data_IF_580423789961
#
_entry.id   IF_580423789961
#
_cell.length_a   1.000
_cell.length_b   1.000
_cell.length_c   1.000
_cell.angle_alpha   90.00
_cell.angle_beta   90.00
_cell.angle_gamma   90.00
#
_symmetry.space_group_name_H-M   'P 1'
#
loop_
_entity.id
_entity.type
_entity.pdbx_description
1 polymer ?
#
# COMPACT_ATOMS: atom_id res chain seq x y z
N UNK A 1 42.22 25.42 -5.08
CA UNK A 1 41.48 25.22 -3.95
C UNK A 1 40.33 25.28 -3.99
N UNK A 2 40.11 23.20 -3.83
CA UNK A 2 38.59 23.28 -3.66
C UNK A 2 37.91 23.63 -2.43
N UNK A 3 36.98 24.01 -3.51
CA UNK A 3 35.61 24.32 -2.13
C UNK A 3 35.02 22.71 -1.82
N UNK A 4 35.27 22.59 -0.33
CA UNK A 4 34.57 21.19 0.27
C UNK A 4 33.00 21.64 0.76
N UNK A 5 32.56 20.75 0.07
CA UNK A 5 31.14 20.94 0.36
C UNK A 5 30.84 20.64 1.51
N UNK A 6 30.79 21.48 2.92
CA UNK A 6 30.41 20.60 3.89
C UNK A 6 28.81 20.56 3.96
N UNK A 7 28.03 19.61 3.02
CA UNK A 7 26.79 19.44 3.16
C UNK A 7 26.64 18.04 4.31
N UNK A 8 25.76 17.70 5.12
CA UNK A 8 25.91 16.33 5.87
C UNK A 8 26.29 15.07 5.04
N UNK A 9 27.12 14.56 5.63
CA UNK A 9 27.25 13.03 5.03
C UNK A 9 26.10 11.95 4.95
N UNK A 10 25.85 11.60 4.04
CA UNK A 10 24.91 10.39 4.25
C UNK A 10 24.84 9.37 4.45
N UNK A 11 23.99 9.46 5.71
CA UNK A 11 23.84 8.08 6.62
C UNK A 11 23.52 6.88 5.82
N UNK A 12 23.08 6.77 4.50
CA UNK A 12 22.77 5.61 3.57
C UNK A 12 22.67 5.92 2.18
N UNK A 13 22.86 5.22 1.58
CA UNK A 13 22.82 5.56 0.18
C UNK A 13 22.98 3.93 -0.53
N UNK A 14 21.64 3.76 -1.94
CA UNK A 14 21.28 2.69 -2.06
C UNK A 14 22.59 1.95 -2.62
N UNK A 15 22.65 0.51 -2.81
CA UNK A 15 23.36 -0.19 -3.76
C UNK A 15 23.24 -0.36 -5.04
N UNK A 16 22.14 0.32 -5.61
CA UNK A 16 21.97 0.35 -6.56
C UNK A 16 21.20 1.37 -7.08
N UNK A 17 22.29 2.83 -6.88
CA UNK A 17 21.91 4.04 -6.99
C UNK A 17 22.05 4.57 -8.27
N UNK A 18 21.03 5.24 -9.20
CA UNK A 18 21.14 5.25 -10.65
C UNK A 18 20.03 3.77 -11.29
N UNK A 19 19.66 2.55 -10.52
CA UNK A 19 18.89 1.62 -11.22
C UNK A 19 17.74 1.34 -10.00
N UNK A 20 17.27 2.14 -9.44
CA UNK A 20 16.43 2.11 -8.01
C UNK A 20 15.05 2.10 -9.01
N UNK A 21 13.39 1.01 -9.18
CA UNK A 21 12.78 1.65 -9.57
C UNK A 21 12.12 2.88 -9.81
N UNK A 22 12.57 4.28 -9.13
CA UNK A 22 12.11 5.28 -9.07
C UNK A 22 13.28 5.88 -10.29
N UNK A 23 14.52 5.36 -10.41
CA UNK A 23 15.35 6.02 -11.27
C UNK A 23 15.09 5.62 -12.94
N UNK A 24 14.97 4.29 -12.82
CA UNK A 24 13.66 3.70 -14.05
C UNK A 24 12.33 4.68 -14.33
N UNK A 25 12.17 5.08 -13.47
CA UNK A 25 10.57 5.58 -13.89
C UNK A 25 11.07 7.31 -14.41
N UNK A 26 12.07 7.25 -13.79
CA UNK A 26 12.58 9.09 -14.26
C UNK A 26 13.25 8.52 -15.24
N UNK A 27 13.97 7.84 -15.76
CA UNK A 27 14.71 7.20 -17.40
C UNK A 27 13.52 7.54 -18.36
N UNK A 28 12.31 6.63 -18.14
CA UNK A 28 10.77 6.33 -18.57
C UNK A 28 10.91 7.62 -18.70
N UNK A 29 10.05 8.75 -17.91
CA UNK A 29 9.51 10.13 -18.32
C UNK A 29 10.78 10.52 -19.00
N UNK A 30 12.12 10.63 -18.71
CA UNK A 30 12.48 11.61 -19.53
C UNK A 30 12.75 11.47 -21.03
N UNK A 31 12.78 9.84 -21.50
CA UNK A 31 12.94 9.30 -22.94
C UNK A 31 11.39 9.85 -23.59
N UNK A 32 10.36 9.33 -22.65
CA UNK A 32 8.92 9.76 -23.25
C UNK A 32 8.20 10.78 -23.17
N UNK A 33 8.90 11.84 -22.53
CA UNK A 33 8.29 13.73 -22.71
C UNK A 33 9.24 14.55 -22.87
N UNK A 34 10.46 14.34 -23.34
CA UNK A 34 11.76 14.64 -24.22
C UNK A 34 11.81 15.78 -22.50
N UNK A 35 12.41 14.87 -21.43
CA UNK A 35 12.88 16.04 -20.20
C UNK A 35 13.85 15.69 -19.65
N UNK A 36 14.74 16.47 -19.20
CA UNK A 36 16.31 16.06 -18.69
C UNK A 36 16.18 16.27 -17.13
N UNK A 37 15.34 15.28 -16.52
CA UNK A 37 15.16 15.62 -15.00
C UNK A 37 16.22 14.47 -14.59
N UNK A 38 17.22 14.97 -13.88
CA UNK A 38 18.45 14.35 -13.14
C UNK A 38 18.26 13.71 -12.14
N UNK A 39 17.07 14.32 -10.94
CA UNK A 39 17.29 13.45 -9.52
C UNK A 39 15.82 13.37 -9.06
N UNK A 40 15.64 13.00 -8.00
CA UNK A 40 14.36 12.90 -7.40
C UNK A 40 13.55 14.09 -7.42
N UNK A 41 13.84 15.15 -6.93
CA UNK A 41 13.64 16.29 -6.59
C UNK A 41 12.97 16.93 -7.66
N UNK A 42 13.40 16.58 -9.03
CA UNK A 42 13.16 17.71 -10.54
C UNK A 42 11.63 16.52 -11.19
N UNK A 43 12.33 15.28 -10.79
CA UNK A 43 11.48 14.34 -10.57
C UNK A 43 9.58 14.67 -10.05
N UNK A 44 9.70 15.00 -8.69
CA UNK A 44 8.54 15.10 -8.19
C UNK A 44 8.51 16.96 -7.99
N UNK A 45 9.09 17.83 -8.64
CA UNK A 45 8.52 18.95 -9.23
C UNK A 45 7.85 19.04 -10.57
N UNK A 46 8.78 18.06 -11.18
CA UNK A 46 7.66 17.74 -12.66
C UNK A 46 6.22 17.07 -12.22
N UNK A 47 5.93 16.11 -11.58
CA UNK A 47 4.90 15.69 -11.20
C UNK A 47 3.80 16.80 -10.53
N UNK A 48 4.16 17.72 -10.00
CA UNK A 48 3.26 18.77 -9.56
C UNK A 48 3.04 20.02 -10.45
N UNK A 49 4.10 20.14 -11.49
CA UNK A 49 3.75 21.01 -12.31
C UNK A 49 3.24 20.41 -13.69
N UNK A 50 2.83 19.25 -14.13
CA UNK A 50 2.33 18.47 -14.89
C UNK A 50 1.46 17.08 -14.28
N UNK A 51 0.70 17.37 -13.92
CA UNK A 51 0.33 16.04 -12.60
C UNK A 51 -0.23 15.49 -13.54
N UNK A 52 -1.62 15.58 -14.70
CA UNK A 52 -2.09 15.09 -15.23
C UNK A 52 -1.52 14.25 -16.19
N UNK A 53 -0.16 14.37 -16.85
CA UNK A 53 0.66 13.48 -17.94
C UNK A 53 1.02 12.64 -16.21
N UNK A 54 1.55 12.80 -15.50
CA UNK A 54 2.29 11.99 -14.11
C UNK A 54 1.27 10.84 -14.25
N UNK A 55 0.52 11.19 -13.47
CA UNK A 55 -1.05 9.89 -13.02
C UNK A 55 -0.81 9.39 -13.92
N UNK A 56 -1.44 9.66 -15.35
CA UNK A 56 -1.56 8.78 -16.26
C UNK A 56 -0.56 7.74 -16.56
N UNK A 57 0.68 8.24 -16.71
CA UNK A 57 1.58 7.95 -16.69
C UNK A 57 2.21 6.96 -15.74
N UNK A 58 2.50 7.00 -14.42
CA UNK A 58 2.30 6.47 -14.11
C UNK A 58 1.62 4.97 -13.55
N UNK A 59 0.41 5.71 -13.75
CA UNK A 59 -0.74 4.56 -13.75
C UNK A 59 -0.36 3.60 -14.34
N UNK A 60 0.19 3.41 -15.61
CA UNK A 60 0.20 2.86 -16.75
C UNK A 60 1.38 2.22 -16.68
N UNK A 61 2.58 2.42 -16.62
CA UNK A 61 3.94 2.29 -16.08
C UNK A 61 4.15 0.94 -14.87
N UNK A 62 3.35 1.48 -13.69
CA UNK A 62 3.32 0.59 -12.91
C UNK A 62 1.93 -0.40 -13.18
N UNK A 63 1.63 -0.87 -14.57
CA UNK A 63 0.41 -1.53 -14.73
C UNK A 63 -0.67 -2.01 -14.23
N UNK A 64 -1.10 -1.01 -13.55
CA UNK A 64 -2.22 -1.01 -12.77
C UNK A 64 -3.58 -1.75 -13.89
N UNK A 65 -4.73 -2.44 -12.95
CA UNK A 65 -5.46 -2.85 -13.37
C UNK A 65 -6.85 -2.13 -12.68
N UNK A 66 -7.67 -2.07 -13.90
CA UNK A 66 -8.21 -2.12 -15.18
C UNK A 66 -7.05 -1.00 -15.73
N UNK A 67 -6.67 -1.50 -16.90
CA UNK A 67 -6.23 -0.51 -17.98
C UNK A 67 -6.92 0.93 -17.98
N UNK A 68 -6.26 1.90 -18.76
CA UNK A 68 -6.75 2.77 -18.85
C UNK A 68 -7.33 3.29 -20.05
N UNK A 69 -8.71 3.56 -19.95
CA UNK A 69 -9.05 4.25 -21.66
C UNK A 69 -8.00 4.06 -22.38
N UNK A 70 -7.63 4.54 -23.45
CA UNK A 70 -6.81 4.88 -24.47
C UNK A 70 -6.85 6.36 -25.04
N UNK A 71 -8.15 7.01 -24.74
CA UNK A 71 -8.76 8.37 -24.57
C UNK A 71 -8.77 9.34 -23.78
N UNK A 72 -8.56 8.92 -22.20
CA UNK A 72 -8.25 9.23 -20.87
C UNK A 72 -7.31 10.33 -21.10
N UNK A 73 -7.65 11.71 -20.86
CA UNK A 73 -6.81 13.25 -20.99
C UNK A 73 -6.88 13.48 -19.62
N UNK A 74 -7.52 13.28 -18.84
CA UNK A 74 -7.32 13.83 -17.30
C UNK A 74 -7.38 12.46 -16.43
N UNK A 75 -6.39 12.57 -15.49
CA UNK A 75 -6.07 11.57 -14.13
C UNK A 75 -7.56 12.20 -13.53
N UNK A 76 -7.47 13.44 -13.06
CA UNK A 76 -8.79 13.89 -12.32
C UNK A 76 -9.44 15.38 -12.75
N UNK A 77 -10.41 16.18 -12.58
CA UNK A 77 -11.22 17.38 -12.74
C UNK A 77 -9.84 18.38 -11.90
N UNK A 78 -8.94 19.40 -12.81
CA UNK A 78 -8.56 20.21 -12.29
C UNK A 78 -9.29 20.89 -11.20
N UNK A 79 -10.50 21.55 -11.58
CA UNK A 79 -11.02 22.90 -11.51
C UNK A 79 -11.75 22.16 -9.80
N UNK A 80 -12.01 21.20 -8.98
CA UNK A 80 -12.49 20.51 -8.11
C UNK A 80 -10.78 20.61 -7.54
N UNK A 81 -11.05 21.18 -6.23
CA UNK A 81 -9.96 21.53 -5.41
C UNK A 81 -9.50 20.09 -4.49
N UNK A 82 -8.56 20.11 -4.36
CA UNK A 82 -7.60 18.48 -3.51
C UNK A 82 -8.72 18.49 -2.25
N UNK A 83 -8.64 19.37 -1.67
CA UNK A 83 -9.74 19.42 -0.45
C UNK A 83 -11.03 18.59 -0.68
N UNK A 84 -11.75 18.76 -1.75
CA UNK A 84 -12.85 18.21 -2.02
C UNK A 84 -13.06 17.03 -2.19
N UNK A 85 -11.21 16.26 -2.60
CA UNK A 85 -11.38 14.59 -2.95
C UNK A 85 -11.88 14.48 -4.38
N UNK A 86 -11.42 15.27 -5.59
CA UNK A 86 -11.84 15.28 -6.44
C UNK A 86 -11.56 13.35 -7.16
N UNK A 87 -13.07 12.73 -8.35
CA UNK A 87 -12.39 11.38 -8.61
C UNK A 87 -11.25 11.53 -9.23
N UNK A 88 -10.57 10.29 -8.74
CA UNK A 88 -9.33 9.92 -9.85
C UNK A 88 -9.94 8.88 -10.94
N UNK A 89 -9.20 9.42 -11.84
CA UNK A 89 -9.55 8.19 -13.29
C UNK A 89 -11.10 8.51 -13.59
N UNK A 90 -11.92 9.48 -13.57
CA UNK A 90 -13.10 9.21 -14.33
C UNK A 90 -13.64 7.98 -14.80
N UNK A 91 -14.41 7.61 -14.26
CA UNK A 91 -14.92 5.79 -15.14
C UNK A 91 -14.43 4.64 -14.71
N UNK A 92 -13.22 4.94 -14.06
CA UNK A 92 -12.49 3.67 -13.75
C UNK A 92 -13.43 2.99 -12.18
N UNK A 93 -12.76 1.72 -12.12
CA UNK A 93 -13.59 1.00 -10.90
C UNK A 93 -12.20 0.20 -10.66
N UNK A 94 -11.02 0.55 -9.63
CA UNK A 94 -10.44 -0.04 -9.35
C UNK A 94 -10.06 -0.88 -7.70
N UNK A 95 -9.84 -2.06 -7.82
CA UNK A 95 -9.68 -2.70 -6.44
C UNK A 95 -8.12 -2.64 -5.96
N UNK A 96 -7.74 -1.65 -4.78
CA UNK A 96 -6.55 -1.69 -4.08
C UNK A 96 -6.00 -3.37 -3.94
N UNK A 97 -6.63 -4.00 -3.47
CA UNK A 97 -5.72 -5.62 -3.01
C UNK A 97 -5.55 -6.67 -3.97
N UNK A 98 -6.23 -6.23 -5.49
CA UNK A 98 -6.26 -6.82 -6.27
C UNK A 98 -4.90 -6.51 -7.31
N UNK A 99 -4.54 -5.37 -6.95
CA UNK A 99 -3.62 -4.70 -7.52
C UNK A 99 -2.24 -4.47 -6.63
N UNK A 100 -2.16 -4.92 -5.50
CA UNK A 100 -1.44 -5.16 -4.59
C UNK A 100 -1.21 -6.47 -4.83
N UNK A 101 -1.99 -7.85 -4.63
CA UNK A 101 -1.82 -9.42 -4.53
C UNK A 101 -1.43 -9.71 -5.64
N UNK A 102 -1.55 -8.86 -6.61
CA UNK A 102 -0.68 -9.49 -7.98
C UNK A 102 0.23 -8.43 -8.45
N UNK A 103 0.48 -7.57 -7.65
CA UNK A 103 2.25 -6.91 -7.88
C UNK A 103 2.94 -8.07 -8.38
N UNK A 104 3.22 -9.08 -7.52
CA UNK A 104 4.56 -9.90 -8.47
C UNK A 104 3.99 -11.12 -8.71
N UNK A 105 4.11 -11.99 -9.79
CA UNK A 105 4.11 -12.84 -10.69
C UNK A 105 4.87 -14.27 -10.10
N UNK A 106 5.58 -14.10 -9.03
CA UNK A 106 6.51 -15.19 -8.39
C UNK A 106 5.63 -15.84 -7.27
N UNK A 107 5.14 -16.50 -7.61
CA UNK A 107 4.45 -17.38 -6.51
C UNK A 107 5.12 -18.38 -5.31
N UNK A 108 6.16 -18.06 -5.60
CA UNK A 108 7.23 -18.80 -4.21
C UNK A 108 8.06 -17.55 -3.60
N UNK A 109 8.17 -16.64 -4.05
CA UNK A 109 8.75 -15.69 -3.43
C UNK A 109 8.14 -15.18 -2.14
N UNK A 110 8.70 -14.71 -1.36
CA UNK A 110 8.15 -14.16 0.28
C UNK A 110 7.74 -12.64 -0.27
N UNK A 111 6.39 -12.70 0.24
CA UNK A 111 5.46 -11.65 0.98
C UNK A 111 5.52 -10.87 1.71
N UNK A 112 5.30 -11.64 2.86
CA UNK A 112 5.46 -11.03 4.54
C UNK A 112 6.60 -11.52 4.71
N UNK A 113 6.92 -11.06 5.62
CA UNK A 113 7.92 -11.79 7.07
C UNK A 113 7.29 -10.75 8.38
N UNK A 114 6.90 -11.70 9.07
CA UNK A 114 6.72 -11.42 10.86
C UNK A 114 7.47 -11.42 11.22
N UNK A 115 8.00 -10.32 11.95
CA UNK A 115 9.17 -10.17 13.19
C UNK A 115 8.37 -9.85 14.36
N UNK A 116 8.72 -10.66 16.08
CA UNK A 116 8.12 -10.22 17.26
C UNK A 116 9.92 -9.62 17.66
N UNK A 117 9.36 -9.09 18.97
CA UNK A 117 10.39 -8.60 19.69
C UNK A 117 11.11 -9.34 20.17
N UNK A 118 11.12 -10.60 20.36
CA UNK A 118 12.20 -11.97 21.03
C UNK A 118 12.37 -12.52 20.19
N UNK A 119 12.24 -12.11 18.65
CA UNK A 119 13.10 -12.75 17.25
C UNK A 119 14.16 -13.03 17.46
N UNK A 120 15.32 -13.57 17.29
CA UNK A 120 16.45 -13.65 17.00
C UNK A 120 16.82 -13.28 15.41
N UNK A 121 16.97 -12.50 15.11
CA UNK A 121 17.39 -11.55 13.57
C UNK A 121 18.67 -13.00 13.22
N UNK A 122 19.19 -13.23 13.91
CA UNK A 122 20.29 -14.27 13.26
C UNK A 122 20.07 -15.45 12.80
N UNK A 123 19.19 -15.91 13.19
CA UNK A 123 18.36 -17.58 13.34
C UNK A 123 17.17 -17.85 12.13
N UNK A 124 17.34 -16.80 11.80
CA UNK A 124 16.17 -16.59 10.46
C UNK A 124 14.55 -16.69 11.04
N UNK A 125 14.15 -16.88 12.32
CA UNK A 125 13.00 -17.33 12.85
C UNK A 125 11.99 -16.63 12.68
N UNK A 126 11.93 -15.42 11.99
CA UNK A 126 10.64 -14.86 11.38
C UNK A 126 9.44 -15.84 11.09
N UNK A 127 7.88 -16.08 11.54
CA UNK A 127 7.09 -16.40 10.68
C UNK A 127 7.25 -15.26 8.62
N UNK A 128 7.14 -16.18 7.92
CA UNK A 128 7.11 -15.79 6.15
C UNK A 128 6.13 -16.24 6.05
N UNK A 129 5.63 -15.76 5.17
CA UNK A 129 4.78 -16.69 3.66
C UNK A 129 4.75 -15.79 2.24
N UNK A 130 4.64 -16.58 1.37
CA UNK A 130 5.33 -16.78 0.16
C UNK A 130 3.60 -15.89 -0.76
N UNK A 131 4.25 -15.01 -1.58
CA UNK A 131 2.72 -14.69 -2.52
C UNK A 131 1.24 -15.98 -2.78
N UNK A 132 2.07 -17.01 -2.83
CA UNK A 132 0.95 -17.88 -3.21
C UNK A 132 0.05 -18.12 -1.81
N UNK A 133 0.68 -18.31 -0.60
CA UNK A 133 -0.20 -18.56 0.46
C UNK A 133 -0.61 -17.24 0.95
N UNK A 134 -0.35 -16.11 0.91
CA UNK A 134 -0.86 -14.90 1.10
C UNK A 134 -2.47 -15.08 0.15
N UNK A 135 -1.96 -15.02 -1.25
CA UNK A 135 -3.48 -14.81 -2.09
C UNK A 135 -4.31 -15.76 -1.21
N UNK A 136 -3.87 -17.25 -1.39
CA UNK A 136 -5.06 -17.99 -0.71
C UNK A 136 -5.45 -17.59 0.53
N UNK A 137 -4.44 -17.54 1.86
CA UNK A 137 -5.37 -16.98 2.52
C UNK A 137 -6.03 -15.78 2.97
N UNK A 138 -5.41 -14.64 2.17
CA UNK A 138 -6.48 -13.37 1.56
C UNK A 138 -7.92 -14.17 1.02
N UNK A 139 -8.28 -15.27 0.40
CA UNK A 139 -9.21 -15.85 -0.60
C UNK A 139 -10.00 -16.26 0.74
N UNK A 140 -9.28 -17.19 1.78
CA UNK A 140 -10.15 -17.57 3.13
C UNK A 140 -10.89 -17.13 3.40
N UNK A 141 -10.40 -16.03 4.10
CA UNK A 141 -10.81 -14.96 4.68
C UNK A 141 -11.56 -14.22 4.26
N UNK A 142 -11.50 -13.60 2.83
CA UNK A 142 -12.74 -13.20 2.56
C UNK A 142 -13.76 -14.06 2.20
N UNK A 143 -13.89 -15.02 2.00
CA UNK A 143 -14.53 -16.07 1.72
C UNK A 143 -15.66 -15.91 3.22
N UNK A 144 -14.85 -16.06 4.60
CA UNK A 144 -14.89 -16.03 5.82
C UNK A 144 -16.04 -15.04 5.94
N UNK A 145 -15.40 -14.01 5.52
CA UNK A 145 -15.71 -12.54 6.11
C UNK A 145 -17.45 -12.53 5.04
N UNK A 146 -17.60 -12.92 3.74
CA UNK A 146 -18.43 -12.95 3.02
C UNK A 146 -19.83 -13.63 3.64
N UNK A 147 -19.55 -14.90 4.26
CA UNK A 147 -20.46 -16.32 4.61
C UNK A 147 -20.98 -15.12 6.16
N UNK A 148 -20.22 -14.55 7.00
CA UNK A 148 -20.45 -13.50 8.19
C UNK A 148 -21.21 -12.32 7.42
N UNK A 149 -21.74 -12.35 6.34
CA UNK A 149 -22.41 -11.06 5.85
C UNK A 149 -21.65 -10.01 5.68
N UNK A 150 -20.85 -9.68 5.52
CA UNK A 150 -19.85 -8.48 5.46
C UNK A 150 -20.24 -8.20 3.73
N UNK A 151 -20.08 -7.08 3.51
CA UNK A 151 -20.54 -6.37 2.30
C UNK A 151 -20.29 -5.05 1.90
N UNK A 152 -19.53 -5.19 0.75
CA UNK A 152 -19.07 -3.54 0.17
C UNK A 152 -19.30 -2.47 0.84
N UNK A 153 -18.39 -1.53 1.54
CA UNK A 153 -18.46 -0.48 2.12
C UNK A 153 -19.04 -0.54 3.82
N UNK A 154 -18.86 -2.06 3.98
CA UNK A 154 -19.03 -2.11 5.50
C UNK A 154 -17.79 -2.37 6.20
N UNK A 155 -18.00 -2.21 7.41
CA UNK A 155 -16.44 -1.60 8.08
C UNK A 155 -16.23 -2.60 9.28
N UNK A 156 -15.20 -3.21 8.76
CA UNK A 156 -14.32 -4.52 9.88
C UNK A 156 -13.31 -3.46 10.53
N UNK A 157 -13.29 -4.28 11.84
CA UNK A 157 -12.46 -3.79 12.96
C UNK A 157 -11.69 -4.57 13.29
N UNK A 158 -9.92 -4.31 13.30
CA UNK A 158 -9.26 -5.86 14.12
C UNK A 158 -8.96 -5.48 15.06
N UNK A 159 -9.09 -5.85 16.45
CA UNK A 159 -8.14 -5.74 17.57
C UNK A 159 -7.16 -6.62 17.62
N UNK A 160 -6.09 -6.79 16.75
CA UNK A 160 -4.87 -7.32 16.66
C UNK A 160 -3.49 -6.79 16.65
N UNK A 161 -2.31 -7.63 17.40
CA UNK A 161 -1.05 -6.89 16.65
C UNK A 161 -0.55 -6.42 15.64
N UNK A 162 0.55 -6.10 15.24
CA UNK A 162 0.91 -5.60 13.84
C UNK A 162 1.98 -7.25 14.12
N UNK A 163 1.39 -8.02 13.07
CA UNK A 163 1.09 -9.37 12.04
C UNK A 163 0.94 -9.24 11.04
N UNK A 164 1.14 -10.74 9.87
CA UNK A 164 1.02 -11.22 9.09
C UNK A 164 -0.02 -10.93 8.80
N UNK A 165 -0.88 -11.70 9.76
CA UNK A 165 -2.59 -11.98 9.86
C UNK A 165 -3.16 -10.50 9.89
N UNK A 166 -2.69 -9.38 10.42
CA UNK A 166 -3.26 -8.15 10.51
C UNK A 166 -3.18 -7.83 8.67
N UNK A 167 -1.98 -8.50 7.59
CA UNK A 167 -2.27 -8.02 6.25
C UNK A 167 -2.73 -8.94 5.61
N UNK A 168 -3.41 -10.22 5.54
CA UNK A 168 -4.31 -10.99 5.49
C UNK A 168 -5.68 -10.53 5.72
N UNK A 169 -6.04 -10.17 6.69
CA UNK A 169 -7.23 -9.49 7.40
C UNK A 169 -7.77 -8.03 6.14
N UNK A 170 -6.24 -7.40 6.17
CA UNK A 170 -6.28 -6.20 5.85
C UNK A 170 -6.91 -6.22 4.50
N UNK A 171 -6.02 -6.65 3.63
CA UNK A 171 -6.19 -7.15 1.96
C UNK A 171 -7.87 -8.12 1.78
N UNK A 172 -8.20 -9.10 2.84
CA UNK A 172 -9.26 -9.41 2.50
C UNK A 172 -10.06 -8.18 2.66
N UNK A 173 -10.28 -8.07 3.42
CA UNK A 173 -11.99 -6.80 3.73
C UNK A 173 -11.31 -6.12 2.48
N UNK A 174 -10.26 -5.28 1.84
CA UNK A 174 -10.20 -4.28 0.63
C UNK A 174 -10.50 -5.11 -0.84
N UNK A 175 -9.80 -6.13 -0.74
CA UNK A 175 -10.67 -7.39 -2.01
C UNK A 175 -12.26 -7.24 -2.20
N UNK A 176 -13.04 -6.98 -0.89
CA UNK A 176 -14.46 -7.30 -0.76
C UNK A 176 -14.97 -5.68 -0.88
N UNK A 177 -14.04 -4.35 -1.35
CA UNK A 177 -14.71 -3.13 -0.96
C UNK A 177 -14.68 -2.73 0.43
N UNK A 178 -14.89 -3.61 0.97
CA UNK A 178 -15.00 -2.92 3.25
C UNK A 178 -13.96 -2.20 3.56
N UNK A 179 -14.46 -1.18 4.45
CA UNK A 179 -13.42 -0.31 4.93
C UNK A 179 -12.65 -0.95 6.15
N UNK A 180 -11.68 -0.87 6.20
CA UNK A 180 -10.31 -1.87 7.18
C UNK A 180 -9.76 -0.72 8.25
N UNK A 181 -10.23 -1.33 9.93
CA UNK A 181 -9.49 -0.80 10.57
C UNK A 181 -8.82 -1.60 11.79
N UNK A 182 -7.64 -1.36 12.10
CA UNK A 182 -6.57 -1.63 13.00
C UNK A 182 -6.53 -1.27 14.38
N UNK A 183 -6.58 -1.68 15.23
CA UNK A 183 -6.71 -0.98 16.44
C UNK A 183 -5.79 -1.66 17.71
N UNK A 184 -4.56 -1.27 17.66
CA UNK A 184 -3.39 -1.92 18.78
C UNK A 184 -3.77 -2.28 19.91
N UNK A 185 -4.30 -3.91 20.29
CA UNK A 185 -3.71 -4.55 21.86
C UNK A 185 -3.85 -3.53 22.77
N UNK A 186 -2.49 -2.58 23.04
CA UNK A 186 -2.06 -2.07 23.73
C UNK A 186 -2.66 -1.10 24.06
N UNK A 187 -3.77 -0.30 23.38
CA UNK A 187 -4.39 0.96 24.28
C UNK A 187 -5.17 0.17 25.47
N UNK A 188 -5.33 -0.61 25.89
CA UNK A 188 -6.40 -0.76 26.96
C UNK A 188 -7.74 -0.92 26.52
N UNK A 189 -8.85 -1.16 27.30
CA UNK A 189 -10.18 -1.55 27.12
C UNK A 189 -10.66 -0.36 26.52
N UNK A 190 -10.93 0.65 27.54
CA UNK A 190 -11.55 2.12 27.22
C UNK A 190 -10.79 2.82 25.86
N UNK A 191 -9.74 2.59 25.39
CA UNK A 191 -9.29 3.09 24.31
C UNK A 191 -9.72 2.18 22.77
N UNK A 192 -9.58 1.16 23.11
CA UNK A 192 -10.55 -0.26 22.27
C UNK A 192 -11.82 0.50 22.19
N UNK A 193 -12.60 0.38 23.25
CA UNK A 193 -14.18 0.71 23.18
C UNK A 193 -14.12 1.99 22.17
N UNK A 194 -13.62 3.10 22.68
CA UNK A 194 -13.31 4.44 22.48
C UNK A 194 -13.78 4.19 20.74
N UNK A 195 -12.57 3.54 20.25
CA UNK A 195 -12.36 3.66 18.78
C UNK A 195 -13.27 2.73 17.71
N UNK A 196 -13.95 1.52 18.41
CA UNK A 196 -15.30 0.48 17.76
C UNK A 196 -16.00 1.72 18.01
N UNK A 197 -16.25 2.58 18.88
CA UNK A 197 -17.27 3.40 18.74
C UNK A 197 -17.48 4.70 17.88
N UNK A 198 -16.69 4.89 17.39
CA UNK A 198 -16.02 6.14 16.36
C UNK A 198 -16.08 4.80 14.56
N UNK A 199 -15.66 4.06 15.19
CA UNK A 199 -15.93 3.43 13.49
C UNK A 199 -17.44 3.19 13.31
N UNK A 200 -17.70 2.62 14.36
CA UNK A 200 -19.00 2.15 14.03
C UNK A 200 -19.13 0.96 13.16
N UNK A 201 -18.30 -0.21 13.78
CA UNK A 201 -18.09 -1.28 12.74
C UNK A 201 -19.07 -2.01 13.01
N UNK A 202 -19.42 -2.95 11.45
CA UNK A 202 -20.21 -3.92 11.19
C UNK A 202 -20.06 -5.34 11.88
N UNK A 203 -18.33 -5.27 11.79
CA UNK A 203 -17.84 -7.07 12.53
C UNK A 203 -16.77 -6.49 13.38
N UNK A 204 -16.35 -7.28 14.24
CA UNK A 204 -15.48 -7.06 14.90
C UNK A 204 -14.46 -8.51 14.63
N UNK A 205 -12.78 -8.38 14.58
CA UNK A 205 -11.69 -9.50 14.96
C UNK A 205 -11.02 -9.35 16.30
N UNK A 206 -10.99 -10.04 16.71
CA UNK A 206 -9.91 -10.18 17.58
C UNK A 206 -9.14 -11.55 17.50
N UNK A 207 -7.18 -11.54 17.53
CA UNK A 207 -6.59 -12.86 17.82
C UNK A 207 -6.85 -13.29 19.05
N UNK A 208 -7.15 -14.48 19.11
CA UNK A 208 -6.71 -15.48 20.70
C UNK A 208 -5.38 -15.00 20.60
N UNK A 209 -4.55 -14.61 21.55
CA UNK A 209 -3.29 -14.33 22.02
C UNK A 209 -3.37 -13.43 23.35
N UNK A 210 -3.04 -14.29 24.10
CA UNK A 210 -3.35 -13.78 25.70
C UNK A 210 -2.02 -12.76 25.42
N UNK A 211 -2.23 -11.59 26.31
CA UNK A 211 -1.70 -10.52 26.72
C UNK A 211 -1.12 -11.74 28.04
N UNK A 212 -0.08 -12.28 27.69
CA UNK A 212 1.32 -12.88 28.75
C UNK A 212 2.04 -11.09 29.27
N UNK A 213 1.15 -11.26 31.24
CA UNK A 213 1.42 -10.65 31.95
C UNK A 213 2.85 -10.21 32.14
#
# INVERSE_FOLDING_TARGET
MSAQKNGPEALWIPRNAGKTPMDQYRHHVNQKYSLHLQDTKQLQKWSVQDPQNFWIDLYTWLGLVPALPKDLKQAYDPQVPMSSNPKWFPGLEFNYAENALFSNPDDDAIALVGLRDDTDLSASDGETMTWKEFREQVRLTASALRRSGVKQGDRVAALVATSIWAMVLFHASASMGAIFTCISPDLGLEGCVSRLQQVASTIWLTSEGGVDS
#
